data_IF_914845581338
#
_entry.id   IF_914845581338
#
_cell.length_a   1.000
_cell.length_b   1.000
_cell.length_c   1.000
_cell.angle_alpha   90.00
_cell.angle_beta   90.00
_cell.angle_gamma   90.00
#
_symmetry.space_group_name_H-M   'P 1'
#
loop_
_entity.id
_entity.type
_entity.pdbx_description
1 polymer ?
#
# COMPACT_ATOMS: atom_id res chain seq x y z
N UNK A 1 -26.31 -3.37 -6.39
CA UNK A 1 -25.72 -1.75 -6.88
C UNK A 1 -27.05 -1.15 -6.72
N UNK A 2 -26.69 0.29 -6.16
CA UNK A 2 -27.44 1.48 -6.55
C UNK A 2 -27.25 1.93 -7.93
N UNK A 3 -28.57 3.17 -8.73
CA UNK A 3 -28.02 3.43 -9.43
C UNK A 3 -27.33 4.25 -9.64
N UNK A 4 -26.04 4.70 -10.91
CA UNK A 4 -24.92 5.64 -11.09
C UNK A 4 -24.52 5.63 -12.13
N UNK A 5 -24.29 6.75 -13.12
CA UNK A 5 -23.89 7.21 -14.17
C UNK A 5 -22.14 6.92 -14.41
N UNK A 6 -22.11 6.57 -15.53
CA UNK A 6 -20.66 6.01 -15.84
C UNK A 6 -20.04 7.02 -16.61
N UNK A 7 -18.58 7.58 -16.64
CA UNK A 7 -17.94 8.49 -17.38
C UNK A 7 -16.60 7.64 -17.48
N UNK A 8 -16.14 8.00 -18.74
CA UNK A 8 -14.84 7.60 -18.70
C UNK A 8 -13.74 9.01 -19.23
N UNK A 9 -12.82 9.26 -18.25
CA UNK A 9 -12.12 10.38 -18.54
C UNK A 9 -11.21 10.26 -19.60
N UNK A 10 -10.68 10.99 -20.17
CA UNK A 10 -9.86 10.91 -21.32
C UNK A 10 -8.58 11.69 -21.42
N UNK A 11 -8.75 12.59 -19.84
CA UNK A 11 -7.14 13.38 -19.11
C UNK A 11 -7.29 13.32 -17.55
N UNK A 12 -6.80 13.84 -17.22
CA UNK A 12 -6.15 13.58 -15.83
C UNK A 12 -7.39 15.18 -15.26
N UNK A 13 -6.95 15.85 -16.33
CA UNK A 13 -7.67 17.48 -16.26
C UNK A 13 -9.43 17.14 -16.17
N UNK A 14 -9.85 16.33 -17.18
CA UNK A 14 -11.37 16.11 -17.17
C UNK A 14 -11.86 15.67 -16.01
N UNK A 15 -11.15 14.18 -15.17
CA UNK A 15 -11.06 13.71 -14.80
C UNK A 15 -11.36 14.52 -13.34
N UNK A 16 -10.34 15.30 -13.04
CA UNK A 16 -10.46 16.88 -11.94
C UNK A 16 -11.58 17.38 -12.26
N UNK A 17 -12.25 17.98 -13.13
CA UNK A 17 -13.07 19.28 -13.58
C UNK A 17 -14.21 18.37 -13.16
N UNK A 18 -14.51 17.09 -13.59
CA UNK A 18 -15.31 15.94 -13.36
C UNK A 18 -15.84 16.20 -11.98
N UNK A 19 -14.64 15.71 -10.95
CA UNK A 19 -15.11 15.22 -9.59
C UNK A 19 -15.54 16.75 -8.71
N UNK A 20 -14.47 17.97 -9.45
CA UNK A 20 -15.28 19.21 -9.03
C UNK A 20 -16.77 19.97 -8.77
N UNK A 21 -16.91 19.32 -10.26
CA UNK A 21 -18.61 19.38 -10.76
C UNK A 21 -19.43 18.04 -10.00
N UNK A 22 -18.93 17.35 -9.73
CA UNK A 22 -19.99 16.03 -8.74
C UNK A 22 -19.18 15.58 -7.46
N UNK A 23 -18.98 16.31 -6.41
CA UNK A 23 -18.59 16.35 -5.10
C UNK A 23 -18.90 14.38 -4.83
N UNK A 24 -20.09 13.88 -5.22
CA UNK A 24 -20.14 12.46 -4.76
C UNK A 24 -20.01 11.55 -5.93
N UNK A 25 -18.98 11.62 -6.81
CA UNK A 25 -18.80 11.12 -7.75
C UNK A 25 -17.55 10.58 -7.30
N UNK A 26 -16.93 9.27 -7.68
CA UNK A 26 -15.81 8.25 -6.93
C UNK A 26 -14.92 8.14 -8.74
N UNK A 27 -13.52 8.04 -7.96
CA UNK A 27 -12.84 7.89 -9.07
C UNK A 27 -12.85 5.91 -9.12
N UNK A 28 -12.88 5.03 -10.38
CA UNK A 28 -12.81 4.07 -10.45
C UNK A 28 -11.55 3.85 -11.44
N UNK A 29 -10.40 3.11 -10.67
CA UNK A 29 -9.30 2.27 -11.38
C UNK A 29 -9.48 1.15 -11.81
N UNK A 30 -8.68 -0.05 -10.81
CA UNK A 30 -8.66 -1.52 -11.45
C UNK A 30 -10.38 -1.96 -11.04
N UNK A 31 -11.01 -1.40 -9.80
CA UNK A 31 -12.06 -1.64 -9.14
C UNK A 31 -12.24 -3.27 -8.50
N UNK A 32 -11.02 -3.10 -8.08
CA UNK A 32 -11.14 -4.45 -7.14
C UNK A 32 -11.73 -4.41 -5.66
N UNK A 33 -11.82 -2.87 -4.92
CA UNK A 33 -12.66 -3.05 -4.18
C UNK A 33 -13.85 -1.87 -4.28
N UNK A 34 -13.48 -0.90 -5.12
CA UNK A 34 -15.05 -0.08 -5.44
C UNK A 34 -16.28 -1.01 -5.94
N UNK A 35 -15.90 -2.05 -6.91
CA UNK A 35 -16.67 -2.50 -7.10
C UNK A 35 -17.82 -3.38 -6.10
N UNK A 36 -16.80 -4.49 -5.62
CA UNK A 36 -17.62 -5.60 -4.29
C UNK A 36 -17.97 -4.25 -3.48
N UNK A 37 -17.73 -2.96 -2.53
CA UNK A 37 -18.36 -2.28 -1.98
C UNK A 37 -19.60 -1.84 -2.20
N UNK A 38 -20.09 -1.56 -3.81
CA UNK A 38 -21.22 -1.50 -4.49
C UNK A 38 -22.19 -2.34 -4.84
N UNK A 39 -21.40 -3.54 -5.05
CA UNK A 39 -22.17 -5.09 -5.04
C UNK A 39 -22.64 -5.00 -3.99
N UNK A 40 -22.36 -4.44 -2.65
CA UNK A 40 -22.33 -5.09 -1.27
C UNK A 40 -23.66 -3.53 -0.69
N UNK A 41 -23.86 -2.64 -1.39
CA UNK A 41 -24.40 -1.38 -1.27
C UNK A 41 -24.28 -0.97 -0.08
N UNK A 42 -22.65 -0.67 -0.06
CA UNK A 42 -22.08 -0.18 1.05
C UNK A 42 -21.37 1.26 0.86
N UNK A 43 -21.56 1.97 -0.80
CA UNK A 43 -21.59 3.02 -0.95
C UNK A 43 -22.85 3.13 -2.52
N UNK A 44 -22.65 4.52 -2.52
CA UNK A 44 -23.68 5.22 -3.39
C UNK A 44 -23.43 6.04 -4.07
N UNK A 45 -22.35 6.09 -5.16
CA UNK A 45 -21.81 7.26 -5.79
C UNK A 45 -22.90 7.76 -6.87
N UNK A 46 -22.91 9.07 -6.99
CA UNK A 46 -23.79 10.05 -8.01
C UNK A 46 -22.95 8.98 -9.10
N UNK A 47 -21.58 8.90 -10.00
CA UNK A 47 -21.14 8.93 -11.12
C UNK A 47 -19.92 7.70 -10.53
N UNK A 48 -19.55 6.87 -11.72
CA UNK A 48 -17.97 6.33 -11.36
C UNK A 48 -16.92 7.09 -12.65
N UNK A 49 -16.15 7.51 -12.59
CA UNK A 49 -15.10 8.37 -13.05
C UNK A 49 -13.94 7.10 -13.30
N UNK A 50 -13.64 6.69 -14.80
CA UNK A 50 -12.86 5.77 -15.16
C UNK A 50 -11.56 6.14 -15.74
N UNK A 51 -10.57 5.89 -14.49
CA UNK A 51 -9.37 6.70 -15.16
C UNK A 51 -8.30 5.50 -15.14
N UNK A 52 -9.07 4.28 -15.43
CA UNK A 52 -8.03 2.98 -15.45
C UNK A 52 -7.01 3.51 -16.96
N UNK A 53 -7.97 3.52 -17.74
CA UNK A 53 -6.91 3.70 -19.32
C UNK A 53 -6.36 5.27 -19.31
N UNK A 54 -6.22 6.11 -18.70
CA UNK A 54 -5.35 7.10 -18.70
C UNK A 54 -3.59 7.21 -18.79
N UNK A 55 -3.40 6.95 -19.93
CA UNK A 55 -1.72 7.11 -20.01
C UNK A 55 -0.61 7.34 -18.98
N UNK A 56 -0.85 9.03 -19.19
CA UNK A 56 -0.31 9.46 -18.10
C UNK A 56 -0.17 8.74 -16.61
N UNK A 57 -0.90 8.00 -16.01
CA UNK A 57 -1.23 7.01 -15.06
C UNK A 57 -0.61 5.37 -14.78
N UNK A 58 0.14 5.07 -15.89
CA UNK A 58 0.78 4.64 -16.11
C UNK A 58 1.88 3.97 -16.32
N UNK A 59 2.95 3.16 -15.80
CA UNK A 59 4.08 2.75 -16.01
C UNK A 59 4.87 3.27 -15.34
N UNK A 60 6.28 2.19 -14.80
CA UNK A 60 7.03 1.63 -14.12
C UNK A 60 8.66 2.22 -14.59
N UNK A 61 9.38 3.80 -14.27
CA UNK A 61 10.32 3.93 -14.32
C UNK A 61 11.52 4.11 -13.04
N UNK A 62 12.62 4.57 -13.91
CA UNK A 62 13.78 4.81 -12.75
C UNK A 62 14.07 6.08 -12.93
N UNK A 63 13.93 7.31 -12.12
CA UNK A 63 14.21 8.25 -12.61
C UNK A 63 14.89 8.89 -11.18
N UNK A 64 16.39 9.44 -11.43
CA UNK A 64 17.44 10.63 -10.27
C UNK A 64 17.53 8.97 -9.26
N UNK A 65 17.50 7.85 -9.51
CA UNK A 65 17.79 7.19 -8.54
C UNK A 65 16.42 7.02 -7.81
N UNK A 66 15.60 7.43 -7.89
CA UNK A 66 14.01 6.72 -7.94
C UNK A 66 13.49 5.86 -8.58
N UNK A 67 12.01 4.74 -7.96
CA UNK A 67 11.92 4.13 -8.96
C UNK A 67 10.14 4.58 -8.18
N UNK A 68 9.70 5.00 -9.33
CA UNK A 68 8.21 5.93 -9.97
C UNK A 68 7.45 4.80 -10.56
N UNK A 69 6.24 4.17 -9.96
CA UNK A 69 5.31 3.70 -10.47
C UNK A 69 3.95 4.55 -10.50
N UNK A 70 3.61 4.68 -12.10
CA UNK A 70 1.76 5.36 -12.19
C UNK A 70 1.03 4.36 -11.10
N UNK A 71 -0.20 5.54 -11.03
CA UNK A 71 -0.90 4.86 -9.89
C UNK A 71 -2.01 4.02 -10.77
N UNK A 72 -2.17 3.92 -12.20
CA UNK A 72 -3.08 2.46 -12.74
C UNK A 72 -2.12 1.50 -13.43
N UNK A 73 -0.66 1.46 -12.36
CA UNK A 73 0.00 0.10 -12.73
C UNK A 73 -0.68 -1.16 -11.91
N UNK A 74 -0.73 -2.12 -12.83
CA UNK A 74 -1.55 -3.10 -11.79
C UNK A 74 -0.81 -3.70 -11.05
N UNK A 75 -0.94 -4.76 -10.20
CA UNK A 75 -0.51 -5.58 -9.12
C UNK A 75 1.16 -6.28 -10.10
N UNK A 76 0.39 -7.61 -11.05
CA UNK A 76 0.89 -8.32 -11.73
C UNK A 76 2.19 -7.37 -12.48
N UNK A 77 1.69 -5.98 -13.15
CA UNK A 77 2.95 -5.56 -13.84
C UNK A 77 4.05 -5.19 -12.61
N UNK A 78 3.63 -4.59 -11.62
CA UNK A 78 4.81 -4.50 -10.60
C UNK A 78 5.39 -5.64 -10.40
N UNK A 79 4.47 -6.67 -10.10
CA UNK A 79 4.86 -8.20 -10.05
C UNK A 79 5.96 -8.34 -10.66
N UNK A 80 5.56 -8.28 -11.88
CA UNK A 80 6.27 -9.12 -13.04
C UNK A 80 7.69 -7.82 -13.80
N UNK A 81 7.45 -6.67 -13.17
CA UNK A 81 8.48 -6.17 -14.10
C UNK A 81 9.96 -6.10 -13.51
N UNK A 82 10.68 -6.01 -14.49
CA UNK A 82 12.31 -6.52 -14.09
C UNK A 82 12.47 -5.37 -13.78
N UNK A 83 12.35 -3.78 -13.95
CA UNK A 83 13.10 -3.05 -13.23
C UNK A 83 12.40 -3.09 -11.70
N UNK A 84 11.10 -3.22 -11.15
CA UNK A 84 11.20 -3.78 -9.94
C UNK A 84 11.70 -4.40 -9.35
N UNK A 85 11.85 -5.69 -9.85
CA UNK A 85 12.72 -6.81 -9.25
C UNK A 85 14.13 -6.42 -9.04
N UNK A 86 14.78 -5.33 -9.99
CA UNK A 86 16.02 -5.14 -9.94
C UNK A 86 16.67 -3.76 -8.89
N UNK A 87 15.15 -3.15 -8.93
CA UNK A 87 15.99 -1.73 -7.94
C UNK A 87 15.07 -2.45 -6.90
N UNK A 88 13.57 -2.81 -6.03
CA UNK A 88 13.45 -3.05 -5.48
C UNK A 88 12.51 -4.16 -4.84
N UNK A 89 13.32 -5.62 -5.19
CA UNK A 89 12.74 -7.30 -5.05
C UNK A 89 11.80 -7.34 -4.05
N UNK A 90 11.67 -6.28 -3.04
CA UNK A 90 11.08 -6.82 -1.66
C UNK A 90 9.16 -6.38 -2.66
N UNK A 91 9.15 -4.97 -3.07
CA UNK A 91 8.17 -4.70 -3.53
C UNK A 91 7.42 -5.54 -4.91
N UNK A 92 8.62 -5.82 -5.77
CA UNK A 92 7.46 -7.13 -6.41
C UNK A 92 7.63 -8.11 -5.82
N UNK A 93 8.05 -8.69 -4.75
CA UNK A 93 7.45 -9.99 -4.02
C UNK A 93 5.94 -9.78 -2.86
N UNK A 94 6.13 -8.42 -2.47
CA UNK A 94 4.85 -7.87 -2.15
C UNK A 94 3.75 -7.69 -3.58
N UNK A 95 4.24 -6.94 -3.76
CA UNK A 95 3.29 -6.96 -4.74
C UNK A 95 2.75 -8.73 -5.57
N UNK A 96 3.14 -9.52 -5.87
CA UNK A 96 2.84 -10.84 -6.28
C UNK A 96 1.72 -11.47 -5.11
N UNK A 97 2.02 -10.93 -3.94
CA UNK A 97 1.33 -11.40 -2.68
C UNK A 97 -0.16 -11.27 -2.67
N UNK A 98 -0.29 -10.30 -3.82
CA UNK A 98 -1.70 -8.92 -3.15
C UNK A 98 -2.85 -10.37 -3.90
N UNK A 99 -3.86 -10.46 -3.04
CA UNK A 99 -4.97 -10.90 -3.49
C UNK A 99 -4.99 -12.56 -4.34
N UNK A 100 -5.77 -12.33 -5.42
CA UNK A 100 -5.63 -13.80 -6.55
C UNK A 100 -4.78 -13.11 -7.99
N UNK A 101 -4.81 -14.08 -8.75
CA UNK A 101 -3.97 -13.73 -10.18
C UNK A 101 -5.29 -12.75 -10.85
N UNK A 102 -6.41 -12.68 -10.44
CA UNK A 102 -7.93 -12.03 -11.09
C UNK A 102 -7.60 -10.32 -10.37
N UNK A 103 -7.63 -10.92 -9.22
CA UNK A 103 -7.33 -9.48 -8.36
C UNK A 103 -5.83 -8.56 -8.81
N UNK A 104 -4.91 -9.17 -8.86
CA UNK A 104 -3.75 -8.50 -9.72
C UNK A 104 -3.39 -8.32 -10.61
N UNK A 105 -4.67 -8.95 -11.83
CA UNK A 105 -4.78 -8.49 -13.22
C UNK A 105 -5.45 -6.87 -13.36
N UNK A 106 -6.32 -6.57 -12.40
CA UNK A 106 -6.90 -5.50 -12.79
C UNK A 106 -6.68 -4.54 -11.37
N UNK A 107 -6.60 -4.89 -10.28
CA UNK A 107 -6.55 -3.90 -8.85
C UNK A 107 -4.96 -3.08 -9.52
N UNK A 108 -4.73 -1.69 -8.73
CA UNK A 108 -3.82 -0.70 -9.38
C UNK A 108 -3.08 -0.78 -7.98
N UNK A 109 -1.52 -0.12 -8.18
CA UNK A 109 -0.90 0.39 -6.57
C UNK A 109 -1.79 1.91 -6.26
N UNK A 110 -2.06 3.03 -6.96
CA UNK A 110 -2.36 3.67 -6.74
C UNK A 110 -4.11 4.19 -6.15
N UNK A 111 -4.93 3.10 -6.80
CA UNK A 111 -6.33 2.42 -6.38
C UNK A 111 -5.67 1.56 -4.51
N UNK A 112 -5.05 0.80 -4.70
CA UNK A 112 -4.77 0.22 -3.07
C UNK A 112 -4.53 1.56 -2.35
N UNK A 113 -3.56 2.34 -2.65
CA UNK A 113 -2.81 3.55 -2.23
C UNK A 113 -4.03 4.38 -1.39
N UNK A 114 -4.69 4.63 -2.36
CA UNK A 114 -5.83 5.60 -2.15
C UNK A 114 -7.26 5.41 -1.20
N UNK A 115 -7.52 3.76 -1.23
CA UNK A 115 -8.41 3.23 -0.56
C UNK A 115 -7.84 2.90 0.86
N UNK A 116 -6.37 2.82 1.23
CA UNK A 116 -5.96 2.68 2.37
C UNK A 116 -6.98 2.05 3.73
N UNK A 117 -7.29 0.52 2.93
CA UNK A 117 -7.42 -0.32 3.56
C UNK A 117 -6.86 -1.23 4.73
N UNK A 118 -6.44 -1.08 6.10
CA UNK A 118 -5.59 -1.46 6.71
C UNK A 118 -5.15 -2.80 7.13
N UNK A 119 -6.07 -3.51 5.78
CA UNK A 119 -5.20 -4.98 5.97
C UNK A 119 -4.12 -5.25 3.61
N UNK A 120 -4.24 -3.54 3.76
CA UNK A 120 -3.87 -4.12 2.33
C UNK A 120 -1.98 -3.94 2.55
N UNK A 121 -1.39 -4.43 1.50
CA UNK A 121 0.22 -5.11 1.40
C UNK A 121 0.35 -3.49 1.06
N UNK A 122 0.64 -2.75 0.12
CA UNK A 122 0.93 -1.51 -0.28
C UNK A 122 1.37 -0.35 0.62
N UNK A 123 0.72 -0.16 1.61
CA UNK A 123 1.01 1.06 2.75
C UNK A 123 1.83 0.35 3.53
N UNK A 124 2.24 -0.72 3.67
CA UNK A 124 3.39 -1.12 4.52
C UNK A 124 4.87 -0.81 3.77
N UNK A 125 4.92 -0.72 1.92
CA UNK A 125 6.00 -0.76 1.56
C UNK A 125 5.99 0.95 1.13
N UNK A 126 4.78 1.47 0.94
CA UNK A 126 5.12 3.38 0.98
C UNK A 126 5.76 3.51 1.88
N UNK A 127 5.15 3.31 3.07
CA UNK A 127 5.55 3.71 4.87
C UNK A 127 7.06 3.16 5.06
N UNK A 128 7.27 1.82 5.01
CA UNK A 128 8.74 0.83 4.94
C UNK A 128 9.59 2.02 4.02
N UNK A 129 9.57 2.40 3.10
CA UNK A 129 10.45 2.89 1.98
C UNK A 129 10.67 4.36 2.68
N UNK A 130 10.09 5.05 3.05
CA UNK A 130 9.54 6.70 2.67
C UNK A 130 9.21 7.25 1.58
N UNK A 131 8.33 6.63 0.89
CA UNK A 131 8.13 7.13 -0.51
C UNK A 131 7.40 8.02 -0.31
N UNK A 132 7.00 9.26 -1.49
CA UNK A 132 6.30 10.36 -2.00
C UNK A 132 4.85 9.46 -2.67
N UNK A 133 3.96 10.21 -2.09
CA UNK A 133 2.80 10.45 -3.31
C UNK A 133 2.73 11.30 -4.07
N UNK A 134 2.61 11.13 -5.33
CA UNK A 134 2.74 12.64 -6.36
C UNK A 134 0.99 12.54 -6.71
N UNK A 135 0.64 13.77 -6.34
CA UNK A 135 -0.55 14.03 -6.82
C UNK A 135 -0.85 14.71 -8.03
N UNK A 136 -2.41 15.45 -8.35
CA UNK A 136 -2.32 16.33 -9.40
C UNK A 136 -2.31 17.49 -9.05
N UNK A 137 -2.17 17.77 -7.05
CA UNK A 137 -1.99 19.36 -6.92
C UNK A 137 -0.47 19.22 -5.81
N UNK A 138 0.09 18.25 -5.34
CA UNK A 138 0.94 17.95 -4.77
C UNK A 138 1.80 17.16 -4.05
N UNK A 139 3.12 16.91 -3.66
CA UNK A 139 3.65 15.75 -3.41
C UNK A 139 3.65 15.82 -2.05
N UNK A 140 2.94 14.64 -1.84
CA UNK A 140 2.62 14.02 0.38
C UNK A 140 3.53 13.14 0.69
N UNK A 141 4.79 13.12 1.82
CA UNK A 141 5.16 12.26 2.18
C UNK A 141 4.46 10.91 2.79
N UNK A 142 5.06 10.24 2.55
CA UNK A 142 4.29 8.77 2.97
C UNK A 142 4.11 8.89 4.27
N UNK A 143 4.78 9.65 5.55
CA UNK A 143 4.27 9.54 6.63
C UNK A 143 3.69 10.61 7.14
N UNK A 144 2.95 11.63 6.04
CA UNK A 144 2.20 12.21 6.58
C UNK A 144 0.77 11.99 5.78
N UNK A 145 1.02 10.94 4.90
CA UNK A 145 -0.26 10.41 4.31
C UNK A 145 -1.28 9.53 4.58
N UNK A 146 -0.72 8.89 5.57
CA UNK A 146 -1.86 7.62 6.13
C UNK A 146 -2.49 8.34 7.13
N UNK A 147 -3.91 8.37 7.13
CA UNK A 147 -4.84 9.53 8.85
C UNK A 147 -5.49 8.49 9.07
N UNK A 148 -4.86 6.71 8.87
CA UNK A 148 -5.91 6.13 10.17
C UNK A 148 -7.05 5.04 9.07
N UNK A 149 -7.90 4.30 9.34
CA UNK A 149 -8.84 3.34 8.64
C UNK A 149 -9.72 4.39 7.29
N UNK A 150 -9.01 3.68 6.05
CA UNK A 150 -9.99 3.70 5.06
C UNK A 150 -9.62 5.57 4.96
N UNK A 151 -8.75 6.16 5.74
CA UNK A 151 -8.36 7.84 5.47
C UNK A 151 -7.15 8.10 5.04
N UNK A 152 -7.02 9.18 4.44
CA UNK A 152 -5.94 9.50 3.49
C UNK A 152 -5.66 10.93 4.03
N UNK A 153 -4.21 12.10 3.60
CA UNK A 153 -4.04 13.05 3.75
C UNK A 153 -4.64 13.56 1.83
N UNK A 154 -5.26 12.78 0.80
CA UNK A 154 -5.70 12.99 -0.24
C UNK A 154 -7.49 14.25 -0.02
N UNK A 155 -7.09 15.27 -0.58
CA UNK A 155 -8.77 15.92 -1.18
C UNK A 155 -9.44 15.04 -1.36
N UNK A 156 -10.64 15.72 -1.50
CA UNK A 156 -11.54 15.06 -2.85
C UNK A 156 -11.24 14.94 -4.09
N UNK A 157 -10.59 16.33 -4.54
CA UNK A 157 -10.77 16.25 -5.85
C UNK A 157 -9.39 16.12 -6.63
N UNK A 158 -8.44 15.33 -5.49
CA UNK A 158 -6.89 14.95 -5.86
C UNK A 158 -6.91 13.50 -6.22
N UNK A 159 -6.30 13.41 -7.23
CA UNK A 159 -5.91 12.18 -7.53
C UNK A 159 -4.28 11.49 -7.89
N UNK A 160 -3.96 10.88 -7.60
CA UNK A 160 -2.80 9.79 -7.19
C UNK A 160 -2.72 10.13 -8.81
N UNK A 161 -1.00 10.40 -9.18
CA UNK A 161 -1.16 10.38 -10.65
C UNK A 161 0.21 9.43 -10.70
N UNK A 162 0.94 9.53 -9.21
CA UNK A 162 2.53 7.97 -9.18
C UNK A 162 3.29 8.15 -7.54
N UNK A 163 3.58 7.18 -7.44
CA UNK A 163 4.32 7.01 -6.51
C UNK A 163 5.58 6.48 -6.19
N UNK A 164 6.75 7.76 -5.92
CA UNK A 164 7.66 7.58 -6.10
C UNK A 164 8.84 7.23 -4.52
N UNK A 165 9.60 6.11 -5.09
CA UNK A 165 10.27 5.37 -3.96
C UNK A 165 11.33 5.59 -4.06
N UNK A 166 12.00 6.04 -2.87
CA UNK A 166 13.64 5.94 -2.87
C UNK A 166 14.34 4.32 -2.60
N UNK A 167 15.35 4.60 -3.32
CA UNK A 167 16.54 2.99 -3.49
C UNK A 167 16.74 2.51 -2.36
N UNK A 168 16.37 1.83 -1.80
CA UNK A 168 16.71 1.31 -0.23
C UNK A 168 18.22 0.10 -0.33
N UNK A 169 18.92 0.48 0.58
CA UNK A 169 19.97 -0.77 0.60
C UNK A 169 19.93 -2.01 0.27
N UNK A 170 19.10 -2.08 1.48
CA UNK A 170 18.10 -3.31 1.34
C UNK A 170 17.21 -3.18 2.11
N UNK A 171 16.00 -4.36 1.35
CA UNK A 171 14.37 -4.16 2.22
C UNK A 171 14.36 -6.09 1.91
N UNK A 172 13.06 -5.89 2.98
CA UNK A 172 12.18 -7.42 2.75
C UNK A 172 10.87 -6.97 3.05
N UNK A 173 10.13 -8.07 2.87
CA UNK A 173 8.57 -8.06 3.47
C UNK A 173 8.47 -9.59 3.48
N UNK A 174 7.79 -9.56 4.79
CA UNK A 174 6.80 -11.11 5.29
C UNK A 174 5.49 -10.49 5.50
N UNK A 175 4.78 -11.48 5.31
CA UNK A 175 2.98 -11.43 5.40
C UNK A 175 2.64 -12.61 5.96
N UNK A 176 1.71 -12.37 7.00
CA UNK A 176 1.04 -13.82 7.60
C UNK A 176 -0.47 -13.40 6.64
N UNK A 177 -0.88 -14.22 5.46
CA UNK A 177 -1.99 -14.16 4.86
C UNK A 177 -3.33 -14.52 5.41
N UNK A 178 -4.41 -14.05 5.74
CA UNK A 178 -5.45 -14.43 5.76
C UNK A 178 -6.19 -15.43 4.98
N UNK A 179 -6.38 -16.80 5.11
CA UNK A 179 -6.32 -18.04 4.19
C UNK A 179 -7.49 -17.96 3.35
N UNK A 180 -8.61 -17.24 4.07
CA UNK A 180 -10.05 -16.91 2.68
C UNK A 180 -9.55 -16.16 1.84
N UNK A 181 -9.22 -14.57 1.81
CA UNK A 181 -8.80 -13.45 1.10
C UNK A 181 -7.31 -13.26 0.56
N UNK A 182 -6.40 -13.82 1.44
CA UNK A 182 -5.21 -13.52 1.17
C UNK A 182 -4.51 -11.69 1.79
N UNK A 183 -6.00 -11.18 2.25
CA UNK A 183 -5.20 -9.94 2.72
C UNK A 183 -4.44 -9.99 4.36
N UNK A 184 -3.56 -9.03 4.53
CA UNK A 184 -2.39 -9.46 5.82
C UNK A 184 -3.65 -9.36 7.13
N UNK A 185 -3.16 -10.19 7.61
CA UNK A 185 -3.49 -10.59 9.33
C UNK A 185 -2.45 -9.77 10.21
N UNK A 186 -1.14 -9.79 9.39
CA UNK A 186 -0.16 -9.09 9.74
C UNK A 186 0.93 -8.87 8.55
N UNK A 187 1.46 -7.97 8.50
CA UNK A 187 2.66 -7.76 7.18
C UNK A 187 3.67 -6.83 7.70
N UNK A 188 4.97 -7.23 7.60
CA UNK A 188 6.16 -6.02 8.11
C UNK A 188 6.47 -5.78 6.83
N UNK A 189 7.07 -4.70 6.48
CA UNK A 189 8.11 -4.29 5.24
C UNK A 189 9.34 -3.82 6.41
N UNK A 190 10.48 -4.16 5.89
CA UNK A 190 11.93 -3.45 6.57
C UNK A 190 12.56 -3.13 5.51
N UNK A 191 12.96 -1.67 5.81
CA UNK A 191 14.10 -0.98 4.91
C UNK A 191 15.16 -0.83 5.81
N UNK A 192 16.34 -0.61 4.99
CA UNK A 192 17.64 -0.03 5.06
C UNK A 192 17.51 1.18 4.26
N UNK A 193 16.98 2.34 4.48
CA UNK A 193 17.21 3.51 3.81
C UNK A 193 18.56 4.02 3.84
N UNK A 194 18.38 5.73 2.91
CA UNK A 194 19.55 6.47 3.27
C UNK A 194 19.33 7.01 4.55
N UNK A 195 18.82 7.09 4.83
CA UNK A 195 17.30 8.14 5.98
C UNK A 195 17.92 7.33 7.77
N UNK A 196 17.98 5.81 7.43
CA UNK A 196 18.13 4.87 8.02
C UNK A 196 17.15 3.65 8.10
N UNK A 197 16.71 2.71 9.48
CA UNK A 197 16.07 1.73 9.20
C UNK A 197 14.93 1.88 9.16
N UNK A 198 13.93 1.45 8.58
CA UNK A 198 12.46 1.80 8.72
C UNK A 198 11.24 0.94 8.73
N UNK A 199 11.24 0.36 9.71
CA UNK A 199 9.93 -0.75 10.30
C UNK A 199 8.51 -0.60 9.82
N UNK A 200 7.77 -0.79 8.85
CA UNK A 200 6.30 -0.43 8.59
C UNK A 200 5.83 -1.76 8.63
N UNK A 201 4.04 -1.75 9.41
CA UNK A 201 3.42 -2.71 9.95
C UNK A 201 1.83 -2.57 9.03
N UNK A 202 1.32 -3.86 8.41
CA UNK A 202 0.40 -3.49 7.88
C UNK A 202 -0.93 -4.74 8.99
N UNK A 203 -2.13 -4.52 8.61
CA UNK A 203 -2.91 -5.96 8.73
C UNK A 203 -3.04 -5.63 10.33
N UNK A 204 -2.40 -5.46 11.17
CA UNK A 204 -2.88 -5.57 12.38
C UNK A 204 -3.18 -4.36 13.34
N UNK A 205 -2.70 -3.18 12.54
CA UNK A 205 -4.01 -2.06 13.46
C UNK A 205 -4.66 -1.54 12.50
N UNK A 206 -5.83 -0.39 12.96
CA UNK A 206 -6.45 0.43 12.38
C UNK A 206 -5.65 0.93 10.78
N UNK A 207 -4.67 1.26 11.29
CA UNK A 207 -3.87 1.83 9.92
C UNK A 207 -2.78 1.08 9.71
N UNK A 208 -1.37 1.18 8.78
CA UNK A 208 -0.27 1.42 8.34
C UNK A 208 0.61 2.23 9.41
N UNK A 209 1.52 1.76 10.23
CA UNK A 209 1.99 2.53 11.02
C UNK A 209 3.70 2.01 11.47
N UNK A 210 4.49 2.71 11.92
CA UNK A 210 6.55 2.43 11.87
C UNK A 210 6.73 1.55 13.25
N UNK A 211 7.54 0.77 13.16
CA UNK A 211 6.96 0.24 14.51
C UNK A 211 9.19 0.56 14.77
N UNK A 212 9.04 1.70 15.84
CA UNK A 212 10.36 2.22 16.30
C UNK A 212 11.28 1.81 16.90
N UNK A 213 10.91 1.17 17.92
CA UNK A 213 11.49 -0.29 18.60
C UNK A 213 12.30 -0.91 17.80
N UNK A 214 11.44 -1.97 17.03
CA UNK A 214 12.29 -2.61 16.08
C UNK A 214 13.06 -1.68 14.90
N UNK A 215 12.75 -0.81 14.49
CA UNK A 215 13.92 0.06 13.85
C UNK A 215 15.40 0.50 14.29
N UNK A 216 14.95 0.92 16.11
CA UNK A 216 16.18 1.19 16.87
C UNK A 216 17.17 -0.32 16.79
N UNK A 217 16.83 -1.41 17.31
CA UNK A 217 16.88 -2.71 17.07
C UNK A 217 18.14 -2.90 15.91
N UNK A 218 17.12 -2.87 15.08
CA UNK A 218 17.86 -3.13 13.51
C UNK A 218 18.82 -2.31 13.29
N UNK A 219 18.86 -0.92 13.29
CA UNK A 219 19.91 -0.43 13.33
C UNK A 219 21.14 -0.41 13.99
N UNK A 220 20.98 -1.05 15.05
CA UNK A 220 22.34 -1.23 15.29
C UNK A 220 22.84 -2.77 15.05
N UNK A 221 22.12 -3.64 15.13
CA UNK A 221 22.03 -5.12 14.45
C UNK A 221 21.00 -5.67 13.17
N UNK A 222 21.40 -5.39 12.25
CA UNK A 222 20.08 -6.00 11.05
C UNK A 222 20.30 -7.04 11.19
N UNK A 223 19.93 -8.28 12.08
CA UNK A 223 19.22 -9.38 12.00
C UNK A 223 17.82 -9.76 13.08
N UNK A 224 17.56 -11.08 12.47
CA UNK A 224 16.07 -11.64 13.05
C UNK A 224 16.45 -11.69 14.71
N UNK A 225 17.79 -11.89 15.36
CA UNK A 225 17.82 -11.87 17.11
C UNK A 225 18.00 -10.59 17.35
N UNK A 226 18.14 -9.86 16.96
CA UNK A 226 18.39 -8.30 17.40
C UNK A 226 16.59 -7.88 17.84
N UNK A 227 15.55 -8.27 17.08
CA UNK A 227 14.02 -8.20 16.96
C UNK A 227 13.67 -9.30 18.41
N UNK A 228 14.78 -10.06 19.35
CA UNK A 228 14.17 -10.82 20.44
C UNK A 228 13.71 -10.05 21.72
N UNK A 229 12.39 -11.02 21.90
CA UNK A 229 11.88 -9.86 23.33
C UNK A 229 11.00 -8.70 22.61
N UNK A 230 10.89 -8.16 21.34
CA UNK A 230 10.73 -6.65 21.46
C UNK A 230 8.64 -7.44 20.67
N UNK A 231 7.81 -6.61 21.32
CA UNK A 231 6.49 -6.90 20.64
C UNK A 231 5.94 -5.43 20.63
N UNK A 232 4.92 -5.55 19.91
CA UNK A 232 3.86 -4.12 19.84
C UNK A 232 3.02 -4.38 20.81
N UNK A 233 2.40 -3.17 21.07
CA UNK A 233 1.26 -2.62 22.23
C UNK A 233 0.01 -3.33 21.44
N UNK A 234 -0.72 -4.36 22.19
CA UNK A 234 -1.62 -4.81 21.90
C UNK A 234 -2.89 -3.75 21.79
N UNK A 235 -2.95 -3.02 22.75
CA UNK A 235 -4.01 -2.01 23.00
C UNK A 235 -4.32 -1.10 21.61
N UNK A 236 -3.75 -0.69 20.81
CA UNK A 236 -4.06 -0.07 19.46
C UNK A 236 -4.27 -1.16 18.21
N UNK A 237 -3.80 -2.37 18.44
CA UNK A 237 -4.20 -3.36 17.51
C UNK A 237 -5.81 -3.76 17.47
N UNK A 238 -6.40 -4.29 15.91
CA UNK A 238 -7.18 -4.29 15.60
C UNK A 238 -7.82 -6.05 16.22
N UNK A 239 -9.19 -6.20 17.05
CA UNK A 239 -9.89 -7.35 17.15
C UNK A 239 -10.72 -7.72 16.06
N UNK A 240 -11.18 -9.22 15.70
CA UNK A 240 -12.00 -9.88 14.87
C UNK A 240 -12.77 -11.15 15.36
N UNK A 241 -13.30 -11.88 14.45
CA UNK A 241 -13.83 -13.28 15.08
C UNK A 241 -12.25 -14.15 14.40
N UNK A 242 -11.75 -13.41 13.73
CA UNK A 242 -10.20 -14.06 13.05
C UNK A 242 -9.03 -14.59 14.55
N UNK A 243 -8.59 -13.18 14.98
CA UNK A 243 -7.40 -12.92 16.08
C UNK A 243 -7.79 -11.55 16.70
N UNK A 244 -7.52 -12.01 18.08
CA UNK A 244 -7.28 -11.36 19.11
C UNK A 244 -6.12 -10.18 18.64
N UNK A 245 -5.99 -9.29 19.60
CA UNK A 245 -5.29 -8.32 19.71
C UNK A 245 -3.92 -8.73 19.72
N UNK A 246 -4.17 -9.70 21.09
CA UNK A 246 -2.69 -10.63 21.44
C UNK A 246 -1.68 -11.38 20.39
N UNK A 247 -2.72 -11.74 19.45
CA UNK A 247 -1.95 -12.78 18.37
C UNK A 247 -1.76 -12.26 17.21
N UNK A 248 -2.21 -10.70 17.23
CA UNK A 248 -2.06 -9.95 15.93
C UNK A 248 -0.57 -9.34 16.39
N UNK A 249 -0.38 -9.24 17.91
CA UNK A 249 1.11 -8.46 18.07
C UNK A 249 2.02 -9.50 18.04
N UNK A 250 1.67 -10.87 18.19
CA UNK A 250 2.77 -11.94 17.89
C UNK A 250 3.08 -12.22 16.69
N UNK A 251 1.78 -12.11 15.70
CA UNK A 251 1.93 -12.41 14.23
C UNK A 251 3.15 -10.80 13.95
N UNK A 252 3.11 -9.56 14.22
CA UNK A 252 3.92 -8.95 13.76
C UNK A 252 5.09 -9.22 14.26
N UNK A 253 5.25 -9.63 15.32
CA UNK A 253 6.91 -9.60 16.02
C UNK A 253 7.52 -10.99 14.84
N UNK A 254 6.62 -12.13 14.87
CA UNK A 254 7.06 -13.40 13.80
C UNK A 254 7.51 -12.36 12.26
N UNK A 255 6.67 -11.76 11.92
CA UNK A 255 6.63 -10.96 10.76
C UNK A 255 7.86 -10.24 10.36
N UNK A 256 7.87 -9.65 11.45
CA UNK A 256 9.39 -8.50 11.62
C UNK A 256 10.75 -9.71 11.54
N UNK A 257 10.73 -10.67 12.26
CA UNK A 257 11.85 -11.46 12.28
C UNK A 257 12.17 -12.32 11.40
N UNK A 258 10.90 -12.92 10.27
CA UNK A 258 11.26 -13.23 9.10
C UNK A 258 11.67 -12.52 8.10
N UNK A 259 11.10 -10.79 8.05
CA UNK A 259 11.82 -10.14 7.19
C UNK A 259 12.67 -9.91 7.21
N UNK A 260 13.55 -9.58 8.59
CA UNK A 260 15.07 -9.37 9.40
C UNK A 260 15.60 -10.75 8.48
N UNK A 261 15.55 -12.00 8.90
CA UNK A 261 16.04 -12.57 8.65
C UNK A 261 16.22 -12.84 6.82
N UNK A 262 15.60 -12.85 6.01
CA UNK A 262 15.55 -12.38 4.30
C UNK A 262 16.03 -11.36 3.97
N UNK A 263 16.86 -10.22 5.19
CA UNK A 263 17.55 -9.26 4.92
C UNK A 263 18.80 -9.46 5.16
N UNK A 264 19.12 -10.63 6.04
CA UNK A 264 20.45 -11.14 6.11
C UNK A 264 21.36 -12.05 5.27
N UNK A 265 20.42 -12.66 4.51
CA UNK A 265 20.51 -14.21 3.82
C UNK A 265 21.28 -13.26 2.05
N UNK A 266 21.02 -11.98 2.15
CA UNK A 266 21.01 -11.12 0.84
C UNK A 266 22.40 -10.11 1.04
#
# INVERSE_FOLDING_TARGET
MYQFSYVKAKSLKEAGEFLAAHPDAKLLAGGMTLIPTLKARLAQPSHLVDIGGLPELAGIELMDGKLAIGAATRHFEVAGSDTVKKAIPALAYLADLIGDPQVRNLGTIGGSVANNDPAADYPAAVLGLGASVITTQREIAADDYFQGMFATALDPREVIVRIVFPLPKRAAYAKFPHPASGYAMAGVFIAETAQGVRVAVTGAGPGVFRWQEAEAALATNMSAAALDGLAVSAEDLNEDIHATREYRANLVAVMARRAAAKIAEK
#
